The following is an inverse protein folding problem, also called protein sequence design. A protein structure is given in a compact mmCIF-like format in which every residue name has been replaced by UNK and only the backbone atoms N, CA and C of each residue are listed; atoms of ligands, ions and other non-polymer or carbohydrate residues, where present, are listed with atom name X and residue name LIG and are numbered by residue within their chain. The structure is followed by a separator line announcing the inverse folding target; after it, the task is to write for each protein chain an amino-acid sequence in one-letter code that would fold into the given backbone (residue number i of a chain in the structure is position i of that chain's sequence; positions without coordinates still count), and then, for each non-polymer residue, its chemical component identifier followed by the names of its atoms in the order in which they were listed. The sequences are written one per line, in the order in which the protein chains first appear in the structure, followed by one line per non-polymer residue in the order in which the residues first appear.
data_IF_270669820628
#
_entry.id   IF_270669820628
#
_cell.length_a   1.000
_cell.length_b   1.000
_cell.length_c   1.000
_cell.angle_alpha   90.00
_cell.angle_beta   90.00
_cell.angle_gamma   90.00
#
_symmetry.space_group_name_H-M   'P 1'
#
loop_
_entity.id
_entity.type
_entity.pdbx_description
1 polymer ?
#
# COMPACT_ATOMS: atom_id res chain seq x y z
N UNK A 1 -0.82 3.44 -26.55
CA UNK A 1 -0.54 3.85 -25.15
C UNK A 1 -1.74 4.31 -24.51
N UNK A 2 -2.29 3.49 -23.74
CA UNK A 2 -3.68 3.88 -22.93
C UNK A 2 -3.54 5.21 -21.84
N UNK A 3 -4.06 5.86 -22.08
CA UNK A 3 -4.95 7.69 -21.54
C UNK A 3 -5.56 6.87 -20.42
N UNK A 4 -5.34 7.61 -19.32
CA UNK A 4 -6.76 6.90 -18.19
C UNK A 4 -7.68 8.53 -18.69
N UNK A 5 -9.22 7.59 -18.15
CA UNK A 5 -9.85 8.66 -17.99
C UNK A 5 -9.80 10.10 -17.01
N UNK A 6 -10.46 10.75 -17.20
CA UNK A 6 -10.27 11.99 -15.93
C UNK A 6 -10.20 11.74 -15.13
N UNK A 7 -12.07 10.37 -14.33
CA UNK A 7 -12.38 9.88 -13.20
C UNK A 7 -11.45 9.48 -12.42
N UNK A 8 -10.73 8.96 -13.16
CA UNK A 8 -9.08 7.54 -13.04
C UNK A 8 -7.89 8.55 -12.60
N UNK A 9 -8.09 10.00 -13.19
CA UNK A 9 -6.51 10.68 -13.21
C UNK A 9 -7.37 11.31 -11.25
N UNK A 10 -8.35 12.01 -11.25
CA UNK A 10 -8.93 12.37 -10.10
C UNK A 10 -9.11 11.33 -8.81
N UNK A 11 -9.39 10.19 -9.29
CA UNK A 11 -9.25 9.55 -8.37
C UNK A 11 -7.43 9.07 -7.61
N UNK A 12 -6.58 9.13 -9.11
CA UNK A 12 -5.59 9.46 -8.41
C UNK A 12 -4.62 10.40 -7.82
N UNK A 13 -4.90 11.46 -7.84
CA UNK A 13 -4.64 12.54 -7.80
C UNK A 13 -5.61 12.64 -5.66
N UNK A 14 -5.92 12.28 -5.81
CA UNK A 14 -6.45 11.98 -4.27
C UNK A 14 -5.75 10.78 -3.22
N UNK A 15 -5.44 9.66 -4.16
CA UNK A 15 -4.44 8.81 -3.58
C UNK A 15 -2.96 9.57 -3.57
N UNK A 16 -2.37 10.18 -4.07
CA UNK A 16 -0.96 10.38 -4.29
C UNK A 16 -1.41 11.52 -3.28
N UNK A 17 -1.79 12.70 -3.50
CA UNK A 17 -1.82 13.74 -2.16
C UNK A 17 -2.28 13.24 -0.62
N UNK A 18 -2.87 12.37 -0.65
CA UNK A 18 -3.02 11.97 0.93
C UNK A 18 -1.55 11.25 1.26
N UNK A 19 -1.00 10.54 0.26
CA UNK A 19 0.29 9.81 0.52
C UNK A 19 1.23 10.81 0.86
N UNK A 20 1.14 12.19 0.31
CA UNK A 20 2.27 12.69 0.05
C UNK A 20 2.10 13.80 1.70
N UNK A 21 0.31 13.95 1.86
CA UNK A 21 0.28 14.42 3.31
C UNK A 21 0.63 13.29 4.19
N UNK A 22 0.45 11.99 4.55
CA UNK A 22 0.84 10.75 5.29
C UNK A 22 2.35 11.19 5.47
N UNK A 23 3.37 10.97 4.61
CA UNK A 23 4.54 11.01 4.01
C UNK A 23 5.59 11.87 4.74
N UNK A 24 4.58 13.58 4.71
CA UNK A 24 5.32 14.62 5.53
C UNK A 24 5.15 14.45 7.62
N UNK A 25 3.81 13.88 7.35
CA UNK A 25 3.64 13.84 8.83
C UNK A 25 4.63 12.87 9.35
N UNK A 26 5.10 11.50 8.78
CA UNK A 26 5.97 10.78 9.40
C UNK A 26 7.48 11.61 8.94
N UNK A 27 8.06 12.49 7.87
CA UNK A 27 9.35 12.78 8.06
C UNK A 27 9.00 13.89 9.73
N UNK A 28 8.13 14.28 9.84
CA UNK A 28 8.65 15.25 10.98
C UNK A 28 8.49 14.34 12.30
N UNK A 29 7.53 13.34 12.36
CA UNK A 29 7.96 12.29 13.58
C UNK A 29 8.82 11.34 13.77
N UNK A 30 9.56 10.85 12.89
CA UNK A 30 10.82 10.74 12.45
C UNK A 30 12.15 11.46 12.73
N UNK A 31 12.24 12.80 12.12
CA UNK A 31 12.94 13.97 12.56
C UNK A 31 13.66 14.47 13.96
N UNK A 32 11.89 14.61 14.17
CA UNK A 32 12.25 15.13 15.82
C UNK A 32 12.84 14.50 16.84
N UNK A 33 12.32 13.56 16.69
CA UNK A 33 13.22 12.61 18.20
C UNK A 33 14.58 12.62 17.83
N UNK A 34 15.03 12.10 16.35
CA UNK A 34 16.59 12.39 15.99
C UNK A 34 17.17 13.66 16.50
N UNK A 35 16.10 14.45 16.27
CA UNK A 35 17.28 15.98 16.65
C UNK A 35 17.47 16.54 18.21
N UNK A 36 16.34 15.90 18.62
CA UNK A 36 16.03 16.18 20.67
C UNK A 36 17.29 15.07 21.13
N UNK A 37 17.67 14.09 20.29
CA UNK A 37 19.00 12.63 21.23
C UNK A 37 20.05 13.63 21.54
N UNK A 38 20.59 14.72 20.59
CA UNK A 38 21.71 15.75 20.58
C UNK A 38 21.41 16.34 21.42
N UNK A 39 20.51 16.67 22.68
CA UNK A 39 20.28 17.88 23.68
C UNK A 39 19.82 16.80 24.59
N UNK A 40 20.45 15.26 24.46
CA UNK A 40 19.78 14.43 25.50
C UNK A 40 18.78 14.18 25.68
N UNK A 41 17.89 14.47 24.91
CA UNK A 41 16.00 14.90 25.59
C UNK A 41 15.53 13.15 24.73
N UNK A 42 15.13 12.29 25.16
CA UNK A 42 14.50 10.92 24.58
C UNK A 42 13.12 11.04 24.78
N UNK A 43 13.07 11.21 23.48
CA UNK A 43 11.13 10.87 22.84
C UNK A 43 10.71 9.28 23.70
N UNK A 44 11.34 8.49 23.49
CA UNK A 44 10.80 7.21 23.50
C UNK A 44 9.96 6.77 23.04
N UNK A 45 8.96 5.36 22.88
CA UNK A 45 7.93 5.16 22.17
C UNK A 45 6.85 5.86 22.48
N UNK A 46 6.34 6.40 21.74
CA UNK A 46 5.02 6.96 21.89
C UNK A 46 4.28 7.46 20.80
N UNK A 47 2.76 6.87 21.22
CA UNK A 47 1.74 6.79 19.98
C UNK A 47 1.51 8.16 19.04
N UNK A 48 0.59 8.42 18.05
CA UNK A 48 0.61 9.45 17.07
C UNK A 48 -0.31 10.03 17.91
N UNK A 49 -1.35 10.08 18.81
CA UNK A 49 -2.09 10.85 19.85
C UNK A 49 -0.80 11.40 21.03
N UNK A 50 -0.21 10.95 21.37
CA UNK A 50 0.39 11.52 22.56
C UNK A 50 1.89 12.15 22.37
N UNK A 51 2.04 12.18 20.78
CA UNK A 51 3.36 12.44 20.55
C UNK A 51 3.52 13.95 21.23
N UNK A 52 3.13 15.00 20.32
CA UNK A 52 2.94 16.38 20.54
C UNK A 52 3.23 16.71 21.98
N UNK A 53 2.47 15.78 22.95
CA UNK A 53 2.27 16.45 24.21
C UNK A 53 3.69 15.96 24.90
N UNK A 54 4.05 14.77 24.30
CA UNK A 54 5.20 14.26 25.46
C UNK A 54 6.45 15.04 24.50
N UNK A 55 6.40 15.55 23.35
CA UNK A 55 7.43 16.62 22.71
C UNK A 55 7.63 17.86 23.80
N UNK A 56 6.11 18.48 24.18
CA UNK A 56 6.28 19.72 24.08
C UNK A 56 6.66 19.66 26.36
N UNK A 57 6.45 18.21 27.07
CA UNK A 57 6.47 18.12 28.07
C UNK A 57 8.48 17.49 27.92
N UNK A 58 9.12 17.58 27.47
CA UNK A 58 10.68 17.18 27.16
C UNK A 58 11.29 18.55 26.90
N UNK A 59 10.67 19.35 25.81
CA UNK A 59 11.37 20.84 25.74
C UNK A 59 11.01 21.83 26.73
N UNK A 60 9.84 21.46 27.83
CA UNK A 60 9.40 22.48 28.70
C UNK A 60 10.95 23.35 29.28
N UNK A 61 11.93 22.81 30.19
CA UNK A 61 13.16 23.32 30.38
C UNK A 61 13.80 23.77 29.29
N UNK A 62 13.74 23.65 28.39
CA UNK A 62 14.48 24.07 27.46
C UNK A 62 14.35 25.17 26.41
N UNK A 63 14.02 26.54 26.39
CA UNK A 63 12.94 27.48 25.98
C UNK A 63 13.54 27.92 24.67
N UNK A 64 14.55 27.69 24.14
CA UNK A 64 15.32 27.82 22.79
C UNK A 64 14.92 26.46 22.27
N UNK A 65 15.16 25.37 22.62
CA UNK A 65 14.70 24.23 21.93
C UNK A 65 13.01 23.98 21.84
N UNK A 66 12.43 24.52 22.60
CA UNK A 66 10.94 24.83 22.48
C UNK A 66 10.59 25.63 21.48
N UNK A 67 11.27 27.11 21.33
CA UNK A 67 10.65 27.84 20.16
C UNK A 67 11.08 26.93 18.82
N UNK A 68 12.18 26.25 18.45
CA UNK A 68 12.37 26.05 17.51
C UNK A 68 11.42 24.93 17.41
N UNK A 69 10.85 24.17 17.57
CA UNK A 69 10.34 22.64 17.79
C UNK A 69 8.41 23.22 17.55
N UNK A 70 8.27 24.14 18.39
CA UNK A 70 6.52 24.00 18.22
C UNK A 70 6.56 24.65 16.90
N UNK A 71 6.89 25.43 16.06
CA UNK A 71 6.43 25.43 14.59
C UNK A 71 6.31 24.16 13.68
N UNK A 72 7.19 23.09 14.10
CA UNK A 72 7.27 21.45 13.63
C UNK A 72 5.93 21.19 14.09
N UNK A 73 5.58 20.73 15.38
CA UNK A 73 4.74 20.43 16.16
C UNK A 73 2.94 20.93 15.08
N UNK A 74 2.83 22.37 14.97
CA UNK A 74 1.97 22.58 14.46
C UNK A 74 1.88 22.39 13.21
N UNK A 75 2.90 22.35 12.27
CA UNK A 75 2.78 21.91 10.75
C UNK A 75 2.57 20.69 10.62
N UNK A 76 2.58 19.64 11.84
CA UNK A 76 2.26 18.54 12.42
C UNK A 76 0.65 18.01 11.96
N UNK A 77 0.41 19.32 13.37
CA UNK A 77 -1.44 19.13 13.22
C UNK A 77 -2.29 19.59 12.62
N UNK A 78 -1.52 20.34 11.79
CA UNK A 78 -2.19 21.18 10.51
C UNK A 78 -1.85 19.75 9.31
N UNK A 79 -1.37 18.88 8.85
CA UNK A 79 -0.88 18.01 8.29
C UNK A 79 -1.88 16.62 8.54
N UNK A 80 -1.72 16.84 9.68
CA UNK A 80 -2.80 15.32 10.01
C UNK A 80 -3.93 15.78 10.28
N UNK A 81 -5.05 16.93 10.15
CA UNK A 81 -5.93 17.35 10.08
C UNK A 81 -6.18 17.16 8.69
N UNK A 82 -5.55 17.46 7.69
CA UNK A 82 -6.02 18.08 5.88
C UNK A 82 -5.93 16.13 5.87
N UNK A 83 -4.68 15.41 6.06
CA UNK A 83 -4.81 13.97 5.97
C UNK A 83 -5.74 13.33 6.24
N UNK A 84 -6.52 13.75 7.23
CA UNK A 84 -7.57 13.06 7.89
C UNK A 84 -9.01 13.58 6.61
N UNK A 85 -9.34 14.80 6.40
CA UNK A 85 -10.38 15.00 5.29
C UNK A 85 -9.48 14.40 3.74
N UNK A 86 -8.53 14.71 3.73
CA UNK A 86 -8.43 13.57 1.94
C UNK A 86 -8.73 11.94 1.75
N UNK A 87 -8.39 11.53 3.51
CA UNK A 87 -9.06 9.85 3.69
C UNK A 87 -10.29 9.48 4.03
N UNK A 88 -11.11 10.24 4.66
CA UNK A 88 -12.40 10.67 4.62
C UNK A 88 -13.07 10.77 2.67
N UNK A 89 -12.73 11.97 2.18
CA UNK A 89 -12.78 11.79 0.89
C UNK A 89 -12.80 10.06 -0.09
N UNK A 90 -11.33 9.87 0.43
CA UNK A 90 -11.08 8.30 0.02
C UNK A 90 -12.15 7.39 0.43
N UNK A 91 -12.30 7.28 1.66
CA UNK A 91 -13.33 6.28 1.97
C UNK A 91 -14.83 6.65 1.79
N UNK A 92 -15.60 7.64 1.75
CA UNK A 92 -16.65 7.75 1.11
C UNK A 92 -16.80 7.35 -0.63
N UNK A 93 -15.52 7.98 -1.58
CA UNK A 93 -15.32 7.27 -2.40
C UNK A 93 -15.71 5.80 -3.04
N UNK A 94 -14.83 5.35 -1.87
CA UNK A 94 -14.71 3.69 -2.43
C UNK A 94 -16.00 3.08 -1.42
N UNK A 95 -16.47 3.49 -0.38
CA UNK A 95 -17.97 3.17 -0.08
C UNK A 95 -19.11 3.38 -1.32
N UNK A 96 -19.15 3.92 -2.19
CA UNK A 96 -19.96 4.54 -2.88
C UNK A 96 -19.54 3.62 -4.71
N UNK A 97 -18.24 3.52 -4.43
CA UNK A 97 -18.00 2.87 -5.58
C UNK A 97 -17.74 1.24 -6.07
N UNK A 98 -19.27 0.10 -6.72
CA UNK A 98 -19.37 -0.84 -6.97
C UNK A 98 -18.14 -1.78 -7.21
N UNK A 99 -17.41 -1.20 -7.81
CA UNK A 99 -16.40 -2.12 -8.20
C UNK A 99 -14.84 -2.32 -7.11
N UNK A 100 -14.67 -1.21 -6.13
CA UNK A 100 -14.04 -0.68 -4.77
C UNK A 100 -14.59 -1.87 -3.97
N UNK A 101 -15.77 -2.09 -4.20
CA UNK A 101 -16.52 -2.65 -3.15
C UNK A 101 -16.23 -4.42 -3.20
N UNK A 102 -16.56 -4.34 -4.76
CA UNK A 102 -16.01 -6.08 -5.40
C UNK A 102 -14.63 -6.39 -4.69
N UNK A 103 -14.10 -5.60 -5.20
CA UNK A 103 -11.87 -5.94 -4.51
C UNK A 103 -12.07 -5.96 -3.64
N UNK A 104 -12.85 -5.46 -2.61
CA UNK A 104 -12.50 -5.10 -1.39
C UNK A 104 -12.76 -6.81 -0.75
N UNK A 105 -13.77 -7.31 -1.13
CA UNK A 105 -13.98 -9.16 -0.58
C UNK A 105 -13.17 -9.69 -0.65
N UNK A 106 -11.78 -9.76 -1.60
CA UNK A 106 -10.62 -10.54 -1.72
C UNK A 106 -9.84 -9.92 -0.67
N UNK A 107 -9.08 -11.35 0.09
CA UNK A 107 -8.61 -11.07 0.98
C UNK A 107 -7.05 -9.62 1.56
N UNK A 108 -7.03 -9.39 2.52
CA UNK A 108 -5.95 -8.12 2.44
C UNK A 108 -5.87 -6.90 1.50
N UNK A 109 -7.59 -6.70 1.11
CA UNK A 109 -7.52 -5.92 0.04
C UNK A 109 -8.56 -4.85 0.74
N UNK A 110 -7.95 -3.94 1.53
CA UNK A 110 -8.67 -2.94 1.83
C UNK A 110 -9.11 -1.56 0.56
N UNK A 111 -9.58 -0.38 1.33
CA UNK A 111 -9.76 0.74 0.38
C UNK A 111 -8.86 1.11 -0.08
N UNK A 112 -7.64 1.93 0.18
CA UNK A 112 -7.02 2.18 -0.70
C UNK A 112 -6.30 1.50 -1.62
N UNK A 113 -5.86 -0.39 -1.14
CA UNK A 113 -5.56 -1.39 -2.10
C UNK A 113 -6.30 -1.15 -3.75
N UNK A 114 -7.66 -0.91 -3.35
CA UNK A 114 -9.00 -1.17 -4.05
C UNK A 114 -8.94 0.03 -4.85
N UNK A 115 -9.05 0.80 -4.72
CA UNK A 115 -9.49 2.41 -4.99
C UNK A 115 -7.70 2.37 -6.10
N UNK A 116 -6.56 2.34 -5.37
CA UNK A 116 -5.09 2.07 -6.49
C UNK A 116 -5.26 1.36 -7.45
N UNK A 117 -5.81 0.09 -7.26
CA UNK A 117 -6.08 -1.08 -8.24
C UNK A 117 -6.64 -0.36 -8.91
N UNK A 118 -7.91 0.07 -8.89
CA UNK A 118 -9.24 0.77 -9.46
C UNK A 118 -8.65 2.03 -11.02
N UNK A 119 -7.92 2.72 -9.86
CA UNK A 119 -7.67 3.55 -10.69
C UNK A 119 -5.86 3.37 -11.65
N UNK A 120 -4.85 2.57 -11.62
CA UNK A 120 -4.21 2.05 -12.39
C UNK A 120 -4.59 1.08 -13.33
N UNK A 121 -5.32 0.44 -13.27
CA UNK A 121 -6.14 -0.82 -14.23
C UNK A 121 -6.85 0.50 -14.83
N UNK A 122 -8.01 1.05 -14.38
CA UNK A 122 -9.16 2.14 -15.08
C UNK A 122 -9.72 1.07 -15.88
N UNK A 123 -9.74 0.87 -16.79
CA UNK A 123 -10.19 -0.57 -17.80
C UNK A 123 -9.76 -1.36 -18.01
N UNK A 124 -10.31 -2.87 -17.05
CA UNK A 124 -10.30 -3.93 -17.36
C UNK A 124 -9.94 -4.75 -18.64
N UNK A 125 -10.72 -4.07 -19.40
CA UNK A 125 -10.61 -4.70 -21.30
C UNK A 125 -9.85 -4.37 -21.78
N UNK A 126 -8.77 -3.27 -21.38
CA UNK A 126 -6.86 -2.96 -22.00
C UNK A 126 -6.17 -4.40 -21.74
N UNK A 127 -6.43 -5.46 -20.89
CA UNK A 127 -5.88 -6.05 -20.52
C UNK A 127 -6.29 -7.56 -21.23
N UNK A 128 -5.54 -8.27 -22.24
CA UNK A 128 -6.40 -9.43 -23.34
C UNK A 128 -6.54 -10.64 -22.03
N UNK A 129 -6.02 -10.91 -21.70
CA UNK A 129 -5.67 -11.86 -20.25
C UNK A 129 -5.31 -11.91 -18.58
N UNK A 130 -5.52 -11.43 -17.74
CA UNK A 130 -5.76 -11.24 -16.21
C UNK A 130 -4.34 -11.63 -16.38
N UNK A 131 -3.50 -12.88 -16.86
CA UNK A 131 -2.21 -12.93 -16.19
C UNK A 131 -1.13 -11.83 -16.99
N UNK A 132 -1.48 -11.30 -17.45
CA UNK A 132 -0.38 -9.87 -17.98
C UNK A 132 -0.63 -8.64 -17.14
N UNK A 133 -1.50 -8.70 -16.02
CA UNK A 133 -1.69 -7.63 -15.32
C UNK A 133 -0.05 -7.41 -14.49
N UNK A 134 0.57 -8.92 -13.95
CA UNK A 134 0.61 -9.16 -12.58
C UNK A 134 2.35 -8.65 -13.62
N UNK A 135 2.82 -8.72 -14.75
CA UNK A 135 4.05 -8.27 -15.64
C UNK A 135 4.06 -7.35 -15.89
N UNK A 136 2.66 -6.29 -16.20
CA UNK A 136 2.69 -4.82 -16.56
C UNK A 136 3.05 -3.89 -15.50
N UNK A 137 2.27 -4.18 -14.30
CA UNK A 137 3.08 -3.79 -12.89
C UNK A 137 4.20 -3.97 -12.15
N UNK A 138 5.05 -4.80 -13.15
CA UNK A 138 6.58 -5.24 -12.54
C UNK A 138 6.32 -6.46 -11.74
N UNK A 139 5.61 -6.90 -11.48
CA UNK A 139 5.63 -8.11 -10.47
C UNK A 139 6.13 -9.53 -10.79
N UNK A 140 6.74 -9.80 -12.21
CA UNK A 140 7.05 -10.41 -12.44
C UNK A 140 8.99 -10.63 -13.01
N UNK A 141 9.50 -11.95 -12.38
CA UNK A 141 11.10 -11.65 -12.37
C UNK A 141 11.67 -11.09 -14.03
N UNK A 142 12.53 -10.43 -13.70
CA UNK A 142 13.09 -10.41 -14.98
C UNK A 142 14.05 -11.79 -15.36
N UNK A 143 13.79 -11.68 -16.33
CA UNK A 143 14.93 -12.93 -17.06
C UNK A 143 16.15 -12.85 -17.95
N UNK A 144 17.10 -13.17 -17.86
CA UNK A 144 18.36 -13.06 -18.65
C UNK A 144 18.92 -14.68 -18.98
N UNK A 145 18.61 -14.42 -20.15
CA UNK A 145 18.54 -16.08 -21.01
C UNK A 145 19.37 -15.34 -22.35
N UNK A 146 20.70 -16.09 -22.27
CA UNK A 146 21.31 -16.50 -23.57
C UNK A 146 20.90 -17.70 -23.65
N UNK A 147 22.01 -18.26 -24.96
CA UNK A 147 21.08 -19.52 -25.82
C UNK A 147 21.22 -21.05 -24.67
N UNK A 148 22.23 -20.64 -23.59
CA UNK A 148 22.77 -22.06 -22.98
C UNK A 148 22.31 -21.74 -21.16
N UNK A 149 22.06 -20.36 -20.74
CA UNK A 149 22.11 -20.00 -19.52
C UNK A 149 20.70 -19.22 -19.45
N UNK A 150 19.75 -19.56 -18.85
CA UNK A 150 18.57 -18.63 -18.43
C UNK A 150 18.77 -18.84 -16.59
N UNK A 151 18.75 -17.20 -16.14
CA UNK A 151 18.71 -16.45 -14.94
C UNK A 151 17.64 -16.21 -14.64
N UNK A 152 17.20 -15.77 -13.59
CA UNK A 152 15.89 -15.14 -12.72
C UNK A 152 16.63 -14.59 -11.99
N UNK A 153 15.95 -13.12 -12.39
CA UNK A 153 16.60 -11.80 -11.72
C UNK A 153 15.43 -11.32 -10.33
N UNK A 154 16.05 -10.40 -10.14
CA UNK A 154 14.40 -9.55 -9.58
C UNK A 154 13.50 -9.27 -10.22
N UNK A 155 12.14 -8.38 -9.54
CA UNK A 155 11.09 -8.21 -10.14
C UNK A 155 11.40 -7.15 -11.12
N UNK A 156 10.80 -6.67 -12.16
CA UNK A 156 11.36 -5.92 -13.29
C UNK A 156 10.92 -5.00 -12.50
N UNK A 157 10.27 -4.26 -11.82
CA UNK A 157 9.87 -3.54 -11.06
C UNK A 157 9.59 -1.99 -12.05
N UNK A 158 8.71 -2.48 -13.30
CA UNK A 158 8.28 -1.73 -14.46
C UNK A 158 6.91 -1.25 -13.74
N UNK A 159 6.23 -0.02 -14.64
CA UNK A 159 4.53 0.31 -14.35
C UNK A 159 4.93 1.04 -12.81
N UNK A 160 3.37 1.10 -12.27
CA UNK A 160 3.06 2.03 -11.11
C UNK A 160 3.53 1.34 -9.81
N UNK A 161 4.44 1.99 -9.56
CA UNK A 161 5.01 2.12 -8.25
C UNK A 161 4.08 1.69 -6.95
N UNK A 162 3.05 2.82 -6.77
CA UNK A 162 2.16 2.97 -5.85
C UNK A 162 1.43 1.39 -5.91
N UNK A 163 0.47 0.52 -6.74
CA UNK A 163 -0.07 -0.07 -7.18
C UNK A 163 0.72 -1.59 -6.42
N UNK A 164 2.06 -1.11 -7.19
CA UNK A 164 3.08 -2.50 -6.40
C UNK A 164 3.02 -2.66 -5.16
N UNK A 165 3.37 -1.51 -4.60
CA UNK A 165 3.40 -1.65 -3.36
C UNK A 165 2.60 -1.78 -2.23
N UNK A 166 1.28 -1.52 -2.88
CA UNK A 166 -0.02 -1.65 -2.39
C UNK A 166 -0.45 -2.88 -2.33
N UNK A 167 -0.22 -3.86 -3.55
CA UNK A 167 -0.24 -5.07 -3.56
C UNK A 167 1.02 -6.51 -2.98
N UNK A 168 1.66 -5.63 -2.72
CA UNK A 168 2.87 -6.38 -1.76
C UNK A 168 2.24 -6.42 -0.12
N UNK A 169 1.99 -5.00 0.40
CA UNK A 169 1.01 -4.50 1.79
C UNK A 169 0.17 -5.66 1.72
N UNK A 170 -0.99 -5.73 0.84
CA UNK A 170 -1.89 -6.69 0.61
C UNK A 170 -2.06 -7.88 0.80
N UNK A 171 -0.59 -8.36 0.03
CA UNK A 171 0.00 -9.84 0.03
C UNK A 171 0.87 -10.45 1.48
N UNK A 172 1.07 -9.37 2.17
CA UNK A 172 2.06 -9.77 3.07
C UNK A 172 0.56 -10.14 4.44
N UNK A 173 -0.68 -8.95 4.43
CA UNK A 173 -1.80 -9.42 5.18
C UNK A 173 -2.10 -10.72 5.03
N UNK A 174 -2.31 -11.16 3.49
CA UNK A 174 -2.99 -12.47 3.65
C UNK A 174 -2.25 -13.10 3.85
N UNK A 175 -1.08 -13.53 4.29
CA UNK A 175 0.04 -14.11 4.87
C UNK A 175 0.00 -14.09 6.22
N UNK A 176 0.38 -12.98 6.93
CA UNK A 176 0.56 -12.80 7.99
C UNK A 176 -0.56 -12.75 9.02
N UNK A 177 -1.46 -11.75 8.35
CA UNK A 177 -2.39 -11.29 9.16
C UNK A 177 -3.53 -12.94 9.82
N UNK A 178 -4.39 -12.41 11.07
CA UNK A 178 -5.45 -13.50 11.16
C UNK A 178 -6.53 -13.84 10.65
N UNK A 179 -6.78 -12.94 9.27
CA UNK A 179 -7.84 -13.33 8.58
C UNK A 179 -8.27 -14.86 8.01
N UNK A 180 -9.25 -15.25 7.77
CA UNK A 180 -10.04 -16.25 7.35
C UNK A 180 -8.82 -17.01 6.40
N UNK A 181 -8.21 -18.30 6.70
CA UNK A 181 -7.91 -19.15 5.86
C UNK A 181 -8.64 -19.47 4.09
N UNK A 182 -7.74 -19.29 3.36
CA UNK A 182 -8.23 -19.19 1.98
C UNK A 182 -7.01 -20.02 0.95
N UNK A 183 -7.40 -20.80 0.00
CA UNK A 183 -6.67 -21.05 -1.05
C UNK A 183 -5.34 -20.38 -1.57
N UNK A 184 -5.93 -18.88 -1.37
CA UNK A 184 -4.26 -18.26 -1.87
C UNK A 184 -3.27 -18.05 -0.73
N UNK A 185 -3.75 -17.69 0.85
CA UNK A 185 -2.77 -17.94 2.10
C UNK A 185 -2.32 -19.25 1.74
N UNK A 186 -2.85 -20.61 1.67
CA UNK A 186 -2.36 -22.03 1.94
C UNK A 186 -1.43 -22.08 1.26
N UNK A 187 -1.53 -21.88 -0.62
CA UNK A 187 -0.42 -21.60 -1.65
C UNK A 187 0.55 -20.59 -1.31
N UNK A 188 0.58 -19.51 -0.92
CA UNK A 188 1.28 -18.51 -0.22
C UNK A 188 2.30 -19.17 0.94
N UNK A 189 1.82 -19.67 1.60
CA UNK A 189 2.79 -20.52 3.25
C UNK A 189 3.37 -21.66 2.09
N UNK A 190 2.87 -22.66 1.33
CA UNK A 190 3.61 -23.42 0.65
C UNK A 190 4.85 -22.64 -0.04
N UNK A 191 4.47 -21.60 -0.69
CA UNK A 191 6.11 -21.03 -1.37
C UNK A 191 6.82 -20.79 -0.04
N UNK A 192 6.60 -19.55 0.61
CA UNK A 192 6.98 -19.32 1.73
C UNK A 192 8.40 -20.89 2.20
N UNK A 193 7.68 -21.70 2.66
CA UNK A 193 8.38 -22.84 3.04
C UNK A 193 9.68 -23.32 2.13
N UNK A 194 9.39 -23.26 0.65
CA UNK A 194 10.41 -23.67 -0.16
C UNK A 194 11.15 -22.32 -0.38
N UNK A 195 10.74 -21.05 -0.64
CA UNK A 195 11.56 -20.04 -1.20
C UNK A 195 11.82 -18.87 -0.41
N UNK A 196 11.30 -19.27 1.30
CA UNK A 196 11.08 -17.92 1.47
C UNK A 196 10.03 -16.72 1.52
N UNK A 197 9.86 -16.05 3.10
CA UNK A 197 8.63 -15.07 2.92
C UNK A 197 8.71 -13.85 2.13
N UNK A 198 9.40 -13.45 1.78
CA UNK A 198 10.28 -12.41 0.91
C UNK A 198 9.36 -12.67 -0.90
N UNK A 199 9.90 -13.53 -1.04
CA UNK A 199 9.52 -14.45 -2.06
C UNK A 199 8.20 -14.88 -2.63
N UNK A 200 7.78 -15.22 -1.41
CA UNK A 200 5.95 -15.54 -1.41
C UNK A 200 5.10 -14.45 -0.89
N UNK A 201 5.95 -13.27 -0.76
CA UNK A 201 5.11 -12.04 -0.66
C UNK A 201 4.75 -11.46 -2.38
N UNK A 202 5.62 -11.57 -2.43
CA UNK A 202 5.68 -10.89 -4.02
C UNK A 202 4.83 -12.19 -5.46
N UNK A 203 4.99 -13.21 -4.89
CA UNK A 203 4.04 -14.26 -5.87
C UNK A 203 2.90 -14.05 -5.49
N UNK A 204 2.34 -13.91 -4.30
CA UNK A 204 1.14 -13.88 -3.81
C UNK A 204 -0.16 -12.41 -4.29
N UNK A 205 1.37 -11.26 -4.01
CA UNK A 205 1.00 -10.03 -4.71
C UNK A 205 0.64 -9.94 -6.34
N UNK A 206 1.17 -10.91 -7.20
CA UNK A 206 1.43 -10.81 -8.52
C UNK A 206 -0.19 -11.77 -8.78
N UNK A 207 -0.29 -12.78 -8.05
CA UNK A 207 -1.41 -13.88 -8.19
C UNK A 207 -2.95 -13.05 -7.41
N UNK A 208 -2.85 -11.88 -6.32
CA UNK A 208 -3.64 -11.42 -5.87
C UNK A 208 -4.01 -9.98 -7.15
N UNK A 209 -3.21 -9.58 -7.96
CA UNK A 209 -3.21 -8.58 -9.20
C UNK A 209 -4.20 -9.52 -10.09
N UNK A 210 -3.73 -11.11 -10.45
CA UNK A 210 -4.64 -11.72 -11.57
C UNK A 210 -6.03 -12.09 -10.99
N UNK A 211 -6.55 -12.05 -9.61
CA UNK A 211 -7.54 -12.46 -9.00
C UNK A 211 -8.15 -11.24 -9.41
N UNK A 212 -7.76 -9.69 -8.69
CA UNK A 212 -8.52 -8.31 -8.79
C UNK A 212 -9.21 -8.21 -10.44
N UNK A 213 -8.31 -8.63 -11.27
CA UNK A 213 -8.65 -7.96 -12.48
C UNK A 213 -9.97 -9.40 -12.78
N UNK A 214 -9.44 -10.52 -12.68
CA UNK A 214 -10.98 -11.64 -13.06
C UNK A 214 -12.27 -11.25 -12.21
N UNK A 215 -12.15 -10.82 -11.25
CA UNK A 215 -12.96 -10.53 -10.25
C UNK A 215 -13.98 -8.82 -10.86
N UNK A 216 -12.52 -8.33 -11.58
CA UNK A 216 -13.65 -6.68 -11.92
C UNK A 216 -13.72 -7.13 -13.46
N UNK A 217 -13.33 -7.88 -14.27
CA UNK A 217 -13.65 -8.14 -15.37
C UNK A 217 -15.21 -9.24 -15.53
N UNK A 218 -15.27 -10.48 -14.98
CA UNK A 218 -16.10 -10.89 -14.83
C UNK A 218 -17.52 -10.82 -13.60
N UNK A 219 -17.19 -9.80 -12.81
CA UNK A 219 -18.16 -8.80 -12.60
C UNK A 219 -18.50 -10.16 -11.28
N UNK A 220 -17.61 -10.72 -10.75
CA UNK A 220 -17.96 -11.51 -9.54
C UNK A 220 -16.88 -10.88 -8.49
N UNK A 221 -17.15 -11.92 -7.10
CA UNK A 221 -16.63 -11.16 -5.58
C UNK A 221 -15.55 -12.54 -5.85
N UNK A 222 -14.34 -12.35 -4.70
CA UNK A 222 -13.87 -13.42 -3.89
C UNK A 222 -14.21 -14.87 -3.63
N UNK A 223 -13.99 -15.82 -4.63
CA UNK A 223 -14.51 -17.17 -3.79
C UNK A 223 -13.14 -17.83 -3.17
N UNK A 224 -13.84 -17.29 -1.36
CA UNK A 224 -13.15 -17.72 -0.31
C UNK A 224 -13.27 -19.28 -0.47
N UNK A 225 -13.93 -20.38 -0.76
CA UNK A 225 -13.85 -22.04 -1.20
C UNK A 225 -13.24 -22.05 -2.31
N UNK A 226 -12.34 -23.35 -2.34
CA UNK A 226 -12.19 -24.36 -3.44
C UNK A 226 -13.00 -24.93 -3.87
N UNK A 227 -13.28 -24.59 -5.13
CA UNK A 227 -14.46 -25.37 -5.82
C UNK A 227 -14.15 -26.92 -5.56
N UNK A 228 -15.68 -27.22 -5.12
CA UNK A 228 -15.70 -28.74 -4.75
C UNK A 228 -15.18 -29.78 -5.64
N UNK A 229 -14.14 -30.30 -6.04
CA UNK A 229 -13.81 -31.05 -7.13
C UNK A 229 -14.62 -31.68 -7.28
#
# INVERSE_FOLDING_TARGET
MHVKTPASQHRRLLLTSRKLLQRKVYDIENDLPGSLRNFGLKVGVVGAVKFEDRIRELVADHPVVAAIVGPLLEARAVLRIQFGKLHRMLLELVRTDPICRRLMSAPGVGPIVALTFRTCVDNPARFSRSKCVGAHYGLTPRLYQSSEIARTGRISRCGDLMLRSSLYEAALVVLTGPGRWNSLKAWGIAVARRRGMQKAIVAVARKLAIILHRMWRDNTDFRWTAPSV
#
